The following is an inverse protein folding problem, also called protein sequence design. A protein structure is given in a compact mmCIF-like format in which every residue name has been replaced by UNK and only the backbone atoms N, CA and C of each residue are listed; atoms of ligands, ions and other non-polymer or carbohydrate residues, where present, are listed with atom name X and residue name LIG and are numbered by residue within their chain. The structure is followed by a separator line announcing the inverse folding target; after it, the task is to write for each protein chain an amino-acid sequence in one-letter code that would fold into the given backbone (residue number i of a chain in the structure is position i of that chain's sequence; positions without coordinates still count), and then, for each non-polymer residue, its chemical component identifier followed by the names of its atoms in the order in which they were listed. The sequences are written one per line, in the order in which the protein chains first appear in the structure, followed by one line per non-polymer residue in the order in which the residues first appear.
data_IF_043967172863
#
_entry.id   IF_043967172863
#
_cell.length_a   1.000
_cell.length_b   1.000
_cell.length_c   1.000
_cell.angle_alpha   90.00
_cell.angle_beta   90.00
_cell.angle_gamma   90.00
#
_symmetry.space_group_name_H-M   'P 1'
#
loop_
_entity.id
_entity.type
_entity.pdbx_description
1 polymer ?
#
# COMPACT_ATOMS: atom_id res chain seq x y z
N UNK A 1 -7.38 -22.05 -17.96
CA UNK A 1 -6.56 -22.53 -16.43
C UNK A 1 -7.46 -23.03 -15.63
N UNK A 2 -7.04 -23.95 -14.42
CA UNK A 2 -7.90 -24.21 -13.59
C UNK A 2 -8.06 -23.26 -12.75
N UNK A 3 -8.00 -21.72 -12.96
CA UNK A 3 -8.27 -20.57 -12.19
C UNK A 3 -8.92 -19.56 -13.01
N UNK A 4 -9.55 -19.99 -14.14
CA UNK A 4 -10.03 -18.88 -14.34
C UNK A 4 -9.54 -17.52 -15.51
N UNK A 5 -8.09 -18.05 -15.69
CA UNK A 5 -7.30 -16.85 -16.20
C UNK A 5 -6.83 -17.76 -18.12
N UNK A 6 -6.24 -16.79 -18.64
CA UNK A 6 -5.18 -17.50 -20.06
C UNK A 6 -4.13 -17.62 -19.30
N UNK A 7 -3.12 -18.45 -20.07
CA UNK A 7 -2.06 -18.48 -20.37
C UNK A 7 -1.32 -17.08 -20.60
N UNK A 8 -1.56 -16.58 -21.35
CA UNK A 8 -1.20 -15.18 -21.47
C UNK A 8 -1.57 -14.26 -20.14
N UNK A 9 -2.22 -14.56 -19.27
CA UNK A 9 -2.85 -13.90 -18.22
C UNK A 9 -1.83 -14.35 -17.26
N UNK A 10 -0.91 -15.05 -17.74
CA UNK A 10 0.24 -15.79 -16.55
C UNK A 10 1.19 -14.54 -15.88
N UNK A 11 2.05 -14.68 -14.79
CA UNK A 11 2.58 -13.38 -14.15
C UNK A 11 3.62 -14.37 -13.67
N UNK A 12 5.38 -14.18 -13.97
CA UNK A 12 6.18 -14.20 -12.69
C UNK A 12 6.09 -13.65 -11.35
N UNK A 13 5.78 -13.94 -10.39
CA UNK A 13 5.79 -13.39 -9.38
C UNK A 13 7.24 -13.27 -8.12
N UNK A 14 7.45 -11.75 -7.81
CA UNK A 14 8.50 -11.72 -6.98
C UNK A 14 8.26 -10.77 -5.81
N UNK A 15 7.91 -11.28 -4.82
CA UNK A 15 7.30 -10.93 -3.44
C UNK A 15 8.54 -10.87 -2.17
N UNK A 16 9.13 -9.33 -2.32
CA UNK A 16 10.42 -9.17 -1.70
C UNK A 16 9.49 -8.60 -0.10
N UNK A 17 9.96 -9.19 1.01
CA UNK A 17 10.10 -8.59 2.52
C UNK A 17 10.41 -7.56 2.35
N UNK A 18 9.86 -6.23 2.90
CA UNK A 18 10.56 -5.00 3.10
C UNK A 18 11.57 -5.17 3.89
N UNK A 19 12.86 -4.12 3.79
CA UNK A 19 14.12 -4.26 4.75
C UNK A 19 13.56 -3.53 6.16
N UNK A 20 13.82 -4.40 6.81
CA UNK A 20 13.16 -4.74 8.34
C UNK A 20 11.76 -5.29 8.68
N UNK A 21 11.29 -5.58 7.89
CA UNK A 21 10.20 -6.58 7.73
C UNK A 21 10.37 -8.19 7.68
N UNK A 22 9.46 -8.80 8.29
CA UNK A 22 9.53 -10.58 8.14
C UNK A 22 10.63 -10.74 8.24
N UNK A 23 10.94 -11.79 7.23
CA UNK A 23 12.45 -12.70 6.79
C UNK A 23 13.42 -12.26 6.29
N UNK A 24 13.40 -10.09 5.80
CA UNK A 24 14.40 -9.69 5.56
C UNK A 24 15.21 -9.03 6.62
N UNK A 25 16.64 -8.46 6.06
CA UNK A 25 17.33 -8.08 7.20
C UNK A 25 16.78 -6.86 8.15
N UNK A 26 17.34 -6.52 9.45
CA UNK A 26 17.33 -5.82 9.89
C UNK A 26 17.87 -4.03 9.76
N UNK A 27 17.85 -3.16 9.19
CA UNK A 27 18.53 -2.70 8.95
C UNK A 27 19.21 -2.00 10.44
N UNK A 28 20.56 -1.94 10.17
CA UNK A 28 21.27 -1.01 11.47
C UNK A 28 21.93 0.21 11.51
N UNK A 29 21.61 0.86 10.36
CA UNK A 29 21.48 2.84 10.16
C UNK A 29 20.73 3.31 9.64
N UNK A 30 20.35 4.10 9.52
CA UNK A 30 18.84 4.89 9.19
C UNK A 30 19.07 5.10 7.76
N UNK A 31 18.04 5.50 7.16
CA UNK A 31 17.88 6.24 5.09
C UNK A 31 17.20 4.79 4.83
N UNK A 32 16.99 3.80 5.47
CA UNK A 32 15.82 3.12 4.33
C UNK A 32 14.40 3.27 4.49
N UNK A 33 14.84 4.94 3.42
CA UNK A 33 13.30 5.32 2.81
C UNK A 33 12.69 4.34 1.41
N UNK A 34 11.67 4.54 1.12
CA UNK A 34 10.98 4.00 -0.34
C UNK A 34 11.86 4.70 -1.40
N UNK A 35 12.67 5.63 -1.42
CA UNK A 35 13.50 5.99 -2.51
C UNK A 35 14.76 4.92 -2.46
N UNK A 36 15.49 4.56 -1.71
CA UNK A 36 16.47 3.83 -1.30
C UNK A 36 15.39 1.99 -1.75
N UNK A 37 14.35 2.12 -1.21
CA UNK A 37 14.03 0.18 -1.50
C UNK A 37 13.73 -0.10 -2.84
N UNK A 38 12.82 1.09 -3.46
CA UNK A 38 12.95 0.92 -4.90
C UNK A 38 14.63 1.01 -5.90
N UNK A 39 15.20 1.99 -5.00
CA UNK A 39 16.17 1.31 -5.93
C UNK A 39 16.99 0.38 -5.69
N UNK A 40 16.84 -0.33 -4.69
CA UNK A 40 17.50 -1.56 -4.17
C UNK A 40 16.58 -2.96 -4.77
N UNK A 41 15.20 -2.83 -4.85
CA UNK A 41 14.15 -3.44 -6.24
C UNK A 41 14.93 -3.80 -7.33
N UNK A 42 14.71 -2.46 -7.84
CA UNK A 42 15.58 -2.33 -8.98
C UNK A 42 16.56 -2.68 -9.25
N UNK A 43 17.87 -3.01 -8.57
CA UNK A 43 18.60 -3.87 -8.86
C UNK A 43 18.51 -5.71 -8.06
N UNK A 44 17.72 -5.99 -7.18
CA UNK A 44 16.48 -7.00 -7.38
C UNK A 44 16.01 -7.77 -8.63
N UNK A 45 15.57 -6.99 -9.30
CA UNK A 45 14.97 -7.40 -10.98
C UNK A 45 15.71 -7.33 -11.25
N UNK A 46 17.26 -6.48 -11.68
CA UNK A 46 17.95 -6.67 -12.40
C UNK A 46 18.84 -8.28 -12.01
N UNK A 47 19.16 -8.62 -11.27
CA UNK A 47 20.03 -9.61 -10.45
C UNK A 47 19.06 -11.02 -11.04
N UNK A 48 17.71 -11.03 -10.62
CA UNK A 48 16.86 -12.08 -11.23
C UNK A 48 16.69 -12.17 -12.56
N UNK A 49 17.14 -11.39 -13.41
CA UNK A 49 17.39 -11.24 -15.31
C UNK A 49 16.04 -10.28 -15.47
N UNK A 50 15.07 -10.28 -15.12
CA UNK A 50 13.71 -9.39 -15.65
C UNK A 50 14.40 -8.32 -16.38
N UNK A 51 13.99 -8.22 -17.50
CA UNK A 51 14.02 -7.53 -18.23
C UNK A 51 13.32 -6.63 -18.68
N UNK A 52 12.26 -7.12 -18.49
CA UNK A 52 10.93 -6.44 -18.68
C UNK A 52 9.89 -6.99 -17.48
N UNK A 53 9.34 -5.82 -16.34
CA UNK A 53 8.61 -6.44 -15.58
C UNK A 53 7.49 -5.07 -15.05
N UNK A 54 6.33 -4.87 -14.33
CA UNK A 54 5.73 -4.34 -13.92
C UNK A 54 5.75 -4.50 -12.56
N UNK A 55 5.42 -2.88 -11.78
CA UNK A 55 5.81 -2.96 -10.19
C UNK A 55 4.37 -3.05 -10.27
N UNK A 56 3.77 -3.42 -9.00
CA UNK A 56 2.42 -3.14 -7.81
C UNK A 56 2.71 -3.00 -6.33
N UNK A 57 2.06 -2.35 -5.45
CA UNK A 57 1.75 -2.49 -4.18
C UNK A 57 0.66 -1.26 -3.95
N UNK A 58 0.11 -1.80 -2.75
CA UNK A 58 -0.49 -0.67 -1.64
C UNK A 58 0.66 -0.34 -0.49
N UNK A 59 -0.05 0.47 0.45
CA UNK A 59 0.91 0.97 1.76
C UNK A 59 2.10 1.54 1.27
N UNK A 60 3.16 0.64 2.08
CA UNK A 60 4.58 1.09 1.50
C UNK A 60 4.74 0.49 0.27
N UNK A 61 4.53 -0.75 0.04
CA UNK A 61 4.55 -1.08 -1.51
C UNK A 61 3.77 -0.15 -2.69
N UNK A 62 2.96 0.94 -2.24
CA UNK A 62 2.63 1.67 -3.32
C UNK A 62 3.64 3.22 -3.22
N UNK A 63 4.20 3.05 -1.90
CA UNK A 63 5.14 4.07 -1.95
C UNK A 63 6.90 3.33 -2.93
N UNK A 64 6.78 2.39 -2.30
CA UNK A 64 8.10 1.95 -2.97
C UNK A 64 7.76 2.16 -4.54
N UNK A 65 6.64 1.08 -5.22
CA UNK A 65 6.38 1.28 -6.56
C UNK A 65 6.41 2.50 -7.08
N UNK A 66 5.45 3.70 -7.17
CA UNK A 66 5.78 5.15 -7.51
C UNK A 66 7.57 5.73 -7.25
N UNK A 67 7.97 5.32 -6.19
CA UNK A 67 9.47 5.63 -6.25
C UNK A 67 10.08 5.32 -7.54
N UNK A 68 9.88 3.96 -7.78
CA UNK A 68 10.06 2.87 -8.76
C UNK A 68 9.83 3.81 -10.06
N UNK A 69 8.74 4.01 -10.50
CA UNK A 69 8.15 4.65 -11.44
C UNK A 69 8.71 6.07 -11.59
N UNK A 70 9.52 6.64 -10.76
CA UNK A 70 10.11 8.25 -10.55
C UNK A 70 11.29 7.66 -11.15
N UNK A 71 11.74 6.73 -10.96
CA UNK A 71 13.35 6.41 -11.12
C UNK A 71 13.38 5.97 -12.47
N UNK A 72 12.64 4.91 -13.11
CA UNK A 72 12.20 4.34 -14.48
C UNK A 72 13.44 3.13 -14.33
N UNK A 73 13.73 2.57 -13.36
CA UNK A 73 15.05 1.46 -13.65
C UNK A 73 14.28 0.38 -15.25
N UNK A 74 15.56 0.27 -15.71
CA UNK A 74 15.11 -0.41 -16.71
C UNK A 74 14.54 -1.57 -16.96
N UNK A 75 13.88 -1.50 -18.01
CA UNK A 75 12.86 -2.63 -17.66
C UNK A 75 11.48 -2.62 -16.81
N UNK A 76 11.11 -1.64 -16.18
CA UNK A 76 9.88 -1.21 -15.53
C UNK A 76 8.88 -0.86 -16.54
N UNK A 77 8.05 -1.75 -17.14
CA UNK A 77 6.60 -1.34 -17.92
C UNK A 77 5.58 -0.12 -17.43
N UNK A 78 5.46 -0.04 -16.37
CA UNK A 78 4.31 0.71 -15.62
C UNK A 78 4.03 -0.25 -14.22
N UNK A 79 3.12 0.51 -13.26
CA UNK A 79 2.42 0.19 -12.25
C UNK A 79 1.36 0.56 -11.75
N UNK A 80 0.93 -0.95 -11.12
CA UNK A 80 -0.19 -0.79 -10.28
C UNK A 80 -0.11 -0.68 -8.77
N UNK A 81 -0.98 0.19 -8.49
CA UNK A 81 -1.73 -0.02 -6.69
C UNK A 81 -3.31 0.09 -6.77
N UNK A 82 -3.24 -0.06 -5.54
CA UNK A 82 -4.47 -0.37 -4.79
C UNK A 82 -4.43 0.58 -3.84
N UNK A 83 -3.57 1.87 -3.10
CA UNK A 83 -3.71 2.68 -2.28
C UNK A 83 -3.36 3.87 -2.97
N UNK A 84 -3.55 4.55 -3.64
CA UNK A 84 -3.14 5.43 -4.89
C UNK A 84 -2.43 6.77 -4.15
N UNK A 85 -1.37 7.70 -4.54
CA UNK A 85 -1.18 8.75 -4.16
C UNK A 85 -1.91 9.86 -5.22
N UNK A 86 -3.22 9.92 -5.12
CA UNK A 86 -3.93 10.87 -5.54
C UNK A 86 -3.94 12.50 -5.37
N UNK A 87 -4.18 12.76 -4.12
CA UNK A 87 -4.75 13.41 -3.17
C UNK A 87 -4.34 15.11 -4.04
N UNK A 88 -5.11 15.50 -4.68
CA UNK A 88 -5.11 17.46 -4.64
C UNK A 88 -4.48 18.48 -3.84
N UNK A 89 -3.12 19.43 -3.86
CA UNK A 89 -2.48 19.88 -2.81
C UNK A 89 -3.33 20.92 -2.26
N UNK A 90 -4.65 21.29 -2.76
CA UNK A 90 -5.30 22.25 -1.78
C UNK A 90 -6.35 21.30 -1.12
N UNK A 91 -6.72 20.26 -1.12
CA UNK A 91 -7.26 19.05 -0.68
C UNK A 91 -6.57 18.78 0.71
N UNK A 92 -5.27 18.14 0.60
CA UNK A 92 -4.19 18.12 1.35
C UNK A 92 -4.30 19.26 2.31
N UNK A 93 -4.13 20.34 1.86
CA UNK A 93 -3.61 21.55 2.73
C UNK A 93 -4.72 22.14 3.08
N UNK A 94 -5.84 21.77 3.13
CA UNK A 94 -7.21 21.98 3.93
C UNK A 94 -7.46 20.87 4.79
N UNK A 95 -7.03 19.59 4.70
CA UNK A 95 -7.23 18.54 5.69
C UNK A 95 -6.14 18.56 6.58
N UNK A 96 -4.74 19.22 6.14
CA UNK A 96 -3.94 19.67 7.35
C UNK A 96 -3.93 20.65 7.90
N UNK A 97 -4.74 21.39 7.56
CA UNK A 97 -5.57 22.93 8.59
C UNK A 97 -6.77 22.72 9.33
N UNK A 98 -7.07 21.31 9.46
CA UNK A 98 -8.77 21.05 9.71
C UNK A 98 -9.69 21.77 9.42
N UNK A 99 -9.53 22.40 8.10
CA UNK A 99 -10.05 22.99 7.79
C UNK A 99 -11.92 22.30 7.24
N UNK A 100 -12.26 23.35 6.19
CA UNK A 100 -13.71 22.43 5.44
C UNK A 100 -13.13 22.12 4.66
N UNK A 101 -13.78 21.10 3.53
CA UNK A 101 -13.71 20.66 2.52
C UNK A 101 -13.44 21.50 1.44
N UNK A 102 -12.69 22.19 0.23
CA UNK A 102 -12.84 22.87 -0.44
C UNK A 102 -13.78 22.86 -1.35
N UNK A 103 -13.98 24.19 -1.93
CA UNK A 103 -15.91 24.14 -2.56
C UNK A 103 -15.54 23.53 -3.79
N UNK A 104 -16.44 22.90 -4.62
CA UNK A 104 -16.85 22.12 -5.33
C UNK A 104 -16.13 20.60 -5.70
N UNK A 105 -15.97 20.34 -4.73
CA UNK A 105 -15.67 18.41 -4.69
C UNK A 105 -17.11 17.85 -5.42
N UNK A 106 -16.73 16.82 -6.13
CA UNK A 106 -17.83 15.90 -6.80
C UNK A 106 -17.98 14.76 -5.15
N UNK A 107 -19.64 14.79 -5.58
CA UNK A 107 -19.88 13.60 -4.10
C UNK A 107 -18.60 12.33 -4.27
N UNK A 108 -18.19 12.01 -5.34
CA UNK A 108 -17.30 10.98 -5.04
C UNK A 108 -15.80 11.81 -4.14
N UNK A 109 -15.23 12.66 -4.45
CA UNK A 109 -13.92 13.65 -4.05
C UNK A 109 -14.71 13.65 -3.00
N UNK A 110 -15.38 14.29 -2.46
CA UNK A 110 -16.50 14.37 -1.05
C UNK A 110 -16.87 13.23 -0.21
N UNK A 111 -16.56 11.95 -1.12
CA UNK A 111 -16.39 10.83 -0.71
C UNK A 111 -15.27 10.33 0.42
N UNK A 112 -13.79 10.72 -0.95
CA UNK A 112 -12.79 10.67 -0.37
C UNK A 112 -12.51 11.18 0.73
N UNK A 113 -12.72 12.84 0.49
CA UNK A 113 -12.76 13.73 1.42
C UNK A 113 -13.04 13.22 3.09
N UNK A 114 -14.03 12.91 3.48
CA UNK A 114 -14.78 12.26 4.13
C UNK A 114 -13.91 11.34 5.05
N UNK A 115 -13.45 10.28 3.95
CA UNK A 115 -12.69 8.97 4.35
C UNK A 115 -11.21 9.57 5.00
N UNK A 116 -10.65 10.43 4.08
CA UNK A 116 -9.28 10.99 4.56
C UNK A 116 -9.61 12.11 6.05
N UNK A 117 -10.25 12.76 6.17
CA UNK A 117 -10.77 13.36 7.34
C UNK A 117 -10.93 12.39 8.97
N UNK A 118 -11.61 11.80 8.38
CA UNK A 118 -11.48 10.40 9.52
C UNK A 118 -10.58 9.82 9.89
N UNK A 119 -9.45 9.98 9.13
CA UNK A 119 -8.31 8.72 8.75
C UNK A 119 -7.35 9.81 9.70
N UNK A 120 -7.33 11.33 9.65
CA UNK A 120 -6.16 12.13 9.77
C UNK A 120 -6.66 12.43 11.21
N UNK A 121 -7.96 12.73 11.76
CA UNK A 121 -8.78 12.80 13.21
C UNK A 121 -8.16 11.19 13.76
N UNK A 122 -8.30 9.91 13.75
CA UNK A 122 -8.53 9.01 14.54
C UNK A 122 -7.34 8.31 14.10
N UNK A 123 -7.05 7.83 12.83
CA UNK A 123 -6.53 6.42 12.87
C UNK A 123 -4.92 6.59 11.99
N UNK A 124 -4.19 7.90 12.52
CA UNK A 124 -2.79 8.25 13.18
C UNK A 124 -2.24 7.75 13.97
N UNK A 125 -2.83 7.36 15.23
CA UNK A 125 -2.50 7.03 16.16
C UNK A 125 -0.78 6.28 16.18
N UNK A 126 -0.97 5.23 15.53
CA UNK A 126 0.51 3.87 15.48
C UNK A 126 1.49 4.83 14.32
N UNK A 127 0.92 5.40 13.76
CA UNK A 127 2.64 5.83 12.53
C UNK A 127 2.93 7.30 13.36
N UNK A 128 1.76 7.88 14.12
CA UNK A 128 2.49 8.75 14.91
C UNK A 128 3.67 8.79 16.01
N UNK A 129 3.41 7.35 16.54
CA UNK A 129 4.28 6.63 17.44
C UNK A 129 5.35 6.16 16.81
N UNK A 130 4.86 5.49 15.68
CA UNK A 130 6.58 5.00 14.68
C UNK A 130 7.60 6.05 14.19
N UNK A 131 6.82 6.92 13.78
CA UNK A 131 7.23 8.42 13.14
C UNK A 131 8.65 8.77 14.59
N UNK A 132 8.05 9.25 15.35
CA UNK A 132 8.84 9.96 16.45
C UNK A 132 10.11 8.86 16.69
N UNK A 133 8.99 7.74 17.63
CA UNK A 133 9.99 6.42 18.45
C UNK A 133 9.73 4.85 18.45
N UNK A 134 9.98 5.04 17.22
CA UNK A 134 10.10 3.17 16.65
C UNK A 134 10.32 2.19 18.21
N UNK A 135 11.94 2.94 18.79
CA UNK A 135 12.48 2.02 19.63
C UNK A 135 12.09 1.88 20.64
N UNK A 136 11.01 3.14 21.32
CA UNK A 136 10.46 3.04 22.13
C UNK A 136 9.09 1.58 22.71
N UNK A 137 9.17 1.25 21.78
CA UNK A 137 7.94 0.04 21.55
C UNK A 137 8.20 -1.32 21.83
N UNK A 138 9.57 -1.37 23.14
CA UNK A 138 9.59 -2.06 23.09
C UNK A 138 8.67 -3.16 23.96
N UNK A 139 7.61 -2.55 24.52
CA UNK A 139 6.12 -3.37 24.85
C UNK A 139 5.60 -4.40 23.91
N UNK A 140 5.51 -4.06 22.52
CA UNK A 140 5.14 -5.00 21.69
C UNK A 140 5.90 -6.12 20.96
N UNK A 141 7.04 -6.42 21.46
CA UNK A 141 8.35 -7.18 21.31
C UNK A 141 8.47 -8.34 22.19
N UNK A 142 7.94 -7.67 23.55
CA UNK A 142 8.18 -8.30 24.64
C UNK A 142 6.75 -9.15 25.01
N UNK A 143 5.46 -8.66 24.66
CA UNK A 143 4.50 -8.75 24.84
C UNK A 143 3.87 -9.80 23.80
N UNK A 144 4.04 -10.92 23.09
CA UNK A 144 2.77 -11.09 21.82
C UNK A 144 1.13 -11.33 21.72
N UNK A 145 0.62 -10.73 23.19
CA UNK A 145 -0.79 -9.61 23.39
C UNK A 145 -0.41 -8.53 22.93
N UNK A 146 0.53 -7.75 23.23
CA UNK A 146 0.62 -6.44 22.77
C UNK A 146 0.80 -6.52 21.50
N UNK A 147 1.53 -7.19 20.74
CA UNK A 147 1.39 -7.29 19.52
C UNK A 147 0.41 -7.31 18.55
N UNK A 148 -0.13 -8.68 18.95
CA UNK A 148 -1.40 -8.87 18.86
C UNK A 148 -2.34 -7.65 18.40
N UNK A 149 -2.52 -6.58 20.04
CA UNK A 149 -3.35 -5.44 19.92
C UNK A 149 -2.96 -4.99 18.67
N UNK A 150 -1.57 -4.27 18.90
CA UNK A 150 -1.25 -3.38 17.88
C UNK A 150 -1.25 -3.39 16.88
N UNK A 151 -1.16 -4.76 15.91
CA UNK A 151 -1.59 -5.32 14.78
C UNK A 151 -2.69 -5.56 14.29
N UNK A 152 -3.53 -5.42 15.52
CA UNK A 152 -5.27 -5.48 14.92
C UNK A 152 -5.82 -4.00 15.20
N UNK A 153 -5.35 -3.38 15.71
CA UNK A 153 -6.11 -1.89 15.76
C UNK A 153 -5.24 -0.87 15.58
N UNK A 154 -4.97 -0.89 13.93
CA UNK A 154 -3.71 0.28 13.15
C UNK A 154 -4.87 1.39 12.83
N UNK A 155 -6.21 0.90 12.43
CA UNK A 155 -7.26 1.30 11.90
C UNK A 155 -8.49 1.11 11.74
N UNK A 156 -9.22 1.85 11.53
CA UNK A 156 -10.75 1.42 12.23
C UNK A 156 -11.08 0.74 11.41
N UNK A 157 -11.62 0.81 10.11
CA UNK A 157 -11.69 -0.19 9.18
C UNK A 157 -11.37 -1.72 8.68
N UNK A 158 -9.95 -1.58 9.12
CA UNK A 158 -8.97 -2.62 9.13
C UNK A 158 -9.85 -3.58 10.38
N UNK A 159 -9.75 -3.15 11.60
CA UNK A 159 -10.15 -3.70 12.57
C UNK A 159 -11.62 -4.11 12.94
N UNK A 160 -12.50 -3.01 12.11
CA UNK A 160 -13.87 -3.65 11.84
C UNK A 160 -14.05 -4.96 11.38
N UNK A 161 -13.20 -5.21 10.38
CA UNK A 161 -13.17 -6.78 9.40
C UNK A 161 -12.59 -7.38 9.76
N UNK A 162 -11.88 -7.48 10.85
CA UNK A 162 -11.10 -7.91 11.90
C UNK A 162 -11.71 -8.90 12.25
N UNK A 163 -12.47 -8.12 13.64
CA UNK A 163 -13.62 -8.30 14.44
C UNK A 163 -14.68 -9.28 14.30
N UNK A 164 -14.88 -8.75 12.63
CA UNK A 164 -15.93 -9.83 11.80
C UNK A 164 -15.46 -10.81 11.85
N UNK A 165 -14.32 -10.67 11.57
CA UNK A 165 -13.82 -12.48 11.21
C UNK A 165 -13.34 -13.12 12.57
N UNK A 166 -13.10 -12.38 13.19
CA UNK A 166 -12.64 -12.90 14.79
C UNK A 166 -14.32 -13.43 15.60
N UNK A 167 -15.30 -12.97 14.88
CA UNK A 167 -16.60 -13.48 15.56
C UNK A 167 -17.15 -14.10 14.27
N UNK A 168 -16.63 -14.64 13.20
CA UNK A 168 -17.12 -15.89 12.87
C UNK A 168 -17.75 -15.52 11.73
N UNK A 169 -17.53 -14.46 11.13
CA UNK A 169 -18.06 -13.84 9.71
C UNK A 169 -16.90 -14.33 8.36
N UNK A 170 -17.39 -14.65 7.41
CA UNK A 170 -16.97 -14.35 6.48
C UNK A 170 -16.31 -13.44 5.43
N UNK A 171 -15.58 -12.41 5.85
CA UNK A 171 -14.79 -11.51 5.17
C UNK A 171 -13.80 -11.70 4.18
N UNK A 172 -13.37 -13.11 3.95
CA UNK A 172 -12.44 -13.40 2.55
C UNK A 172 -11.25 -13.72 3.71
N UNK A 173 -11.06 -13.35 4.66
CA UNK A 173 -9.78 -13.94 5.57
C UNK A 173 -10.25 -15.02 6.64
N UNK A 174 -9.32 -15.95 7.25
CA UNK A 174 -9.42 -16.67 8.84
C UNK A 174 -8.92 -16.42 9.91
N UNK A 175 -9.09 -16.48 10.82
CA UNK A 175 -8.10 -16.25 12.16
C UNK A 175 -7.16 -16.63 12.03
N UNK A 176 -6.82 -17.65 11.06
CA UNK A 176 -5.60 -18.42 10.75
C UNK A 176 -4.52 -17.49 10.01
N UNK A 177 -5.59 -16.89 9.47
CA UNK A 177 -4.38 -15.76 8.63
C UNK A 177 -3.87 -14.90 9.30
N UNK A 178 -4.89 -14.06 10.48
CA UNK A 178 -4.72 -12.99 10.59
C UNK A 178 -3.36 -13.03 12.38
N UNK A 179 -3.93 -14.51 12.95
CA UNK A 179 -2.87 -15.03 13.50
C UNK A 179 -1.29 -15.41 12.88
N UNK A 180 -1.17 -16.15 11.50
CA UNK A 180 -0.22 -16.49 10.68
C UNK A 180 0.86 -14.63 10.67
N UNK A 181 -0.25 -13.87 10.43
CA UNK A 181 0.58 -12.53 9.94
C UNK A 181 1.41 -12.02 11.39
N UNK A 182 0.85 -12.15 12.78
CA UNK A 182 1.10 -11.70 13.96
C UNK A 182 2.62 -12.66 13.99
N UNK A 183 2.12 -13.79 13.87
CA UNK A 183 3.20 -14.99 14.04
C UNK A 183 4.53 -14.47 13.31
N UNK A 184 4.39 -14.00 12.31
CA UNK A 184 5.27 -14.08 11.62
C UNK A 184 6.15 -13.16 11.89
N UNK A 185 5.27 -11.22 12.60
CA UNK A 185 6.24 -10.37 12.69
C UNK A 185 6.57 -11.01 14.68
N UNK A 186 6.26 -11.79 15.24
CA UNK A 186 6.39 -12.52 16.57
C UNK A 186 7.88 -13.13 16.07
N UNK A 187 7.82 -13.98 15.69
CA UNK A 187 8.62 -15.09 15.37
C UNK A 187 10.21 -14.47 14.87
N UNK A 188 9.78 -13.46 13.76
CA UNK A 188 11.29 -12.40 12.89
C UNK A 188 11.65 -11.47 13.96
N UNK A 189 10.78 -11.66 15.12
CA UNK A 189 11.00 -10.14 16.11
C UNK A 189 11.11 -8.66 15.21
N UNK A 190 10.20 -8.84 14.44
CA UNK A 190 10.63 -7.59 13.58
C UNK A 190 9.55 -6.41 14.06
N UNK A 191 8.75 -6.41 14.60
CA UNK A 191 7.83 -5.37 15.06
C UNK A 191 8.55 -4.00 15.17
N UNK A 192 9.78 -3.92 16.01
CA UNK A 192 10.28 -2.58 16.23
C UNK A 192 11.10 -1.98 14.95
N UNK A 193 11.80 -3.39 14.02
CA UNK A 193 13.09 -2.74 12.88
C UNK A 193 11.65 -2.34 11.59
N UNK A 194 10.41 -2.62 11.58
CA UNK A 194 9.49 -2.31 10.69
C UNK A 194 9.05 -0.80 10.79
N UNK A 195 8.66 -0.33 12.16
CA UNK A 195 8.73 0.68 12.74
C UNK A 195 9.14 1.67 11.73
N UNK A 196 10.67 1.41 12.28
CA UNK A 196 11.73 2.38 11.51
C UNK A 196 11.58 2.95 10.24
N UNK A 197 10.98 2.12 9.64
CA UNK A 197 10.69 3.28 8.18
C UNK A 197 9.55 4.47 8.60
N UNK A 198 8.97 3.89 9.01
CA UNK A 198 7.99 5.12 9.86
C UNK A 198 8.96 6.23 9.83
N UNK A 199 9.87 6.32 10.99
CA UNK A 199 10.96 7.10 11.16
C UNK A 199 11.78 8.03 10.27
N UNK A 200 12.41 6.84 9.42
CA UNK A 200 13.24 7.27 8.32
C UNK A 200 12.56 8.23 6.90
N UNK A 201 11.23 7.66 6.96
CA UNK A 201 10.14 8.45 6.23
C UNK A 201 10.03 9.82 6.66
N UNK A 202 9.98 9.40 7.91
CA UNK A 202 9.19 11.37 8.63
C UNK A 202 11.03 12.11 8.53
N UNK A 203 11.81 11.52 8.82
CA UNK A 203 13.23 12.21 8.65
C UNK A 203 13.84 12.53 7.55
N UNK A 204 13.36 11.85 6.47
CA UNK A 204 13.85 11.95 4.79
C UNK A 204 12.99 12.21 4.32
N UNK A 205 12.23 13.18 3.96
CA UNK A 205 10.51 13.12 3.47
C UNK A 205 10.88 13.39 1.82
N UNK A 206 10.33 12.36 1.24
CA UNK A 206 10.24 12.70 -0.14
C UNK A 206 8.58 13.37 -0.70
N UNK A 207 8.20 14.17 0.39
CA UNK A 207 6.80 14.47 -0.02
C UNK A 207 5.68 13.71 0.94
N UNK A 208 4.31 13.87 1.03
CA UNK A 208 3.51 13.53 1.52
C UNK A 208 2.86 12.10 1.34
N UNK A 209 2.50 11.15 1.80
CA UNK A 209 2.27 9.73 1.44
C UNK A 209 1.32 9.81 0.37
N UNK A 210 0.25 10.38 0.79
CA UNK A 210 -1.12 10.64 -0.62
C UNK A 210 -0.81 12.15 -1.95
N UNK A 211 0.25 12.65 -1.71
CA UNK A 211 0.97 13.18 -2.69
C UNK A 211 1.76 13.04 -4.32
N UNK A 212 0.58 13.58 -5.21
CA UNK A 212 0.51 12.86 -6.68
C UNK A 212 2.07 13.35 -7.08
N UNK A 213 2.70 12.56 -7.06
CA UNK A 213 4.40 12.58 -7.58
C UNK A 213 4.84 13.01 -9.33
N UNK A 214 3.94 12.84 -9.48
CA UNK A 214 4.25 13.26 -11.10
C UNK A 214 4.51 12.51 -12.15
N UNK A 215 4.00 11.04 -11.83
CA UNK A 215 4.50 10.06 -12.94
C UNK A 215 4.45 10.02 -14.29
N UNK A 216 5.05 9.62 -15.34
CA UNK A 216 5.59 9.58 -16.61
C UNK A 216 5.30 8.07 -17.25
N UNK A 217 5.17 7.54 -16.41
CA UNK A 217 4.95 5.82 -17.08
C UNK A 217 3.27 5.35 -16.90
N UNK A 218 3.50 4.06 -17.70
CA UNK A 218 2.17 3.51 -17.36
C UNK A 218 1.63 3.39 -16.06
N UNK A 219 0.36 4.17 -15.45
CA UNK A 219 -0.12 3.64 -13.86
C UNK A 219 -1.31 3.20 -13.91
N UNK A 220 -1.80 2.00 -13.12
CA UNK A 220 -2.77 0.97 -13.22
C UNK A 220 -3.54 1.43 -11.53
N UNK A 221 -4.93 1.95 -11.77
CA UNK A 221 -5.11 1.96 -10.39
C UNK A 221 -6.69 0.74 -9.96
N UNK A 222 -6.61 0.09 -8.80
CA UNK A 222 -8.03 -0.63 -8.19
C UNK A 222 -8.42 0.04 -6.92
N UNK A 223 -9.33 1.28 -7.07
CA UNK A 223 -9.86 1.69 -6.04
C UNK A 223 -10.94 1.26 -5.37
N UNK A 224 -10.28 0.20 -3.83
CA UNK A 224 -11.03 0.05 -3.20
C UNK A 224 -12.08 0.24 -2.27
N UNK A 225 -13.10 -0.16 -1.85
CA UNK A 225 -14.28 1.25 -1.13
C UNK A 225 -13.39 0.96 0.14
N UNK A 226 -13.12 0.41 0.61
CA UNK A 226 -12.97 0.13 2.74
C UNK A 226 -11.85 0.51 2.79
N UNK A 227 -10.55 1.30 1.16
CA UNK A 227 -8.92 1.71 1.64
C UNK A 227 -9.49 2.97 2.37
N UNK A 228 -8.20 3.15 3.42
CA UNK A 228 -8.40 4.35 3.61
C UNK A 228 -8.49 5.38 3.27
N UNK A 229 -8.46 5.89 1.59
CA UNK A 229 -9.41 6.44 0.89
C UNK A 229 -9.52 5.70 -0.17
N UNK A 230 -11.00 5.25 -0.76
CA UNK A 230 -11.42 5.13 -2.36
C UNK A 230 -11.09 6.45 -3.37
N UNK A 231 -9.88 6.23 -3.76
CA UNK A 231 -9.32 6.92 -4.77
C UNK A 231 -10.41 7.46 -5.76
N UNK A 232 -11.01 8.87 -6.41
CA UNK A 232 -11.45 9.65 -6.43
C UNK A 232 -11.19 9.14 -8.18
N UNK A 233 -11.91 8.78 -9.29
CA UNK A 233 -11.08 8.54 -10.81
C UNK A 233 -10.77 9.94 -11.45
N UNK A 234 -11.34 11.31 -10.76
CA UNK A 234 -10.72 12.44 -11.18
C UNK A 234 -9.60 13.26 -10.48
N UNK A 235 -9.37 12.41 -9.33
CA UNK A 235 -7.87 12.88 -9.13
C UNK A 235 -6.98 11.71 -9.58
N UNK A 236 -7.10 10.47 -9.38
CA UNK A 236 -6.17 9.95 -10.73
C UNK A 236 -5.83 10.06 -12.41
N UNK A 237 -6.86 10.46 -12.60
CA UNK A 237 -6.36 11.30 -13.76
C UNK A 237 -5.67 12.26 -13.98
N UNK A 238 -5.99 13.27 -13.17
CA UNK A 238 -4.73 14.12 -12.58
C UNK A 238 -3.71 13.56 -12.22
N UNK A 239 -3.37 12.90 -11.02
CA UNK A 239 -2.17 12.32 -10.75
C UNK A 239 -1.36 11.61 -11.39
N UNK A 240 -2.45 10.94 -12.58
CA UNK A 240 -1.34 9.65 -13.62
C UNK A 240 -1.83 10.21 -15.15
N UNK A 241 -1.05 10.88 -15.85
CA UNK A 241 -1.43 11.31 -17.13
C UNK A 241 -1.10 10.32 -18.01
N UNK A 242 -1.16 8.84 -17.64
CA UNK A 242 -0.73 7.68 -18.28
C UNK A 242 -1.68 7.21 -17.62
N UNK A 243 -2.31 6.96 -17.33
CA UNK A 243 -3.68 6.14 -16.74
C UNK A 243 -4.06 5.44 -17.83
N UNK A 244 -3.71 3.54 -17.40
CA UNK A 244 -4.02 2.99 -18.43
C UNK A 244 -5.00 2.01 -18.06
N UNK A 245 -5.43 1.49 -16.63
CA UNK A 245 -6.67 0.91 -15.76
C UNK A 245 -7.31 2.05 -14.86
N UNK A 246 -8.04 2.02 -14.55
CA UNK A 246 -9.48 2.38 -13.68
C UNK A 246 -10.23 1.74 -13.44
N UNK A 247 -10.26 1.01 -12.23
CA UNK A 247 -12.07 0.26 -11.49
C UNK A 247 -11.92 0.37 -10.02
N UNK A 248 -12.98 0.48 -9.76
CA UNK A 248 -13.39 0.15 -8.46
C UNK A 248 -14.06 -0.90 -8.20
N UNK A 249 -13.46 -2.08 -7.44
CA UNK A 249 -14.09 -3.26 -6.63
C UNK A 249 -15.08 -2.88 -5.82
N UNK A 250 -16.10 -3.63 -5.95
CA UNK A 250 -17.92 -3.83 -5.38
C UNK A 250 -17.24 -3.77 -3.63
N UNK A 251 -15.82 -4.59 -3.36
CA UNK A 251 -15.81 -5.42 -2.36
C UNK A 251 -13.74 -5.56 -2.27
N UNK A 252 -13.50 -5.30 -0.43
CA UNK A 252 -12.54 -5.14 -0.10
C UNK A 252 -11.94 -3.69 0.41
N UNK A 253 -10.98 -3.76 1.59
CA UNK A 253 -10.57 -2.38 1.88
C UNK A 253 -9.01 -2.94 1.82
N UNK A 254 -8.29 -2.46 2.56
CA UNK A 254 -6.74 -2.35 3.05
C UNK A 254 -5.90 -3.43 2.24
N UNK A 255 -5.86 -4.49 2.64
CA UNK A 255 -5.18 -5.47 2.50
C UNK A 255 -5.89 -5.94 1.07
N UNK A 256 -5.99 -5.63 0.22
CA UNK A 256 -6.92 -6.23 -1.31
C UNK A 256 -6.71 -7.41 -1.88
N UNK A 257 -5.66 -7.74 -2.30
CA UNK A 257 -5.01 -9.24 -2.26
C UNK A 257 -5.11 -10.22 -1.60
N UNK A 258 -5.51 -10.01 0.14
CA UNK A 258 -5.11 -10.82 1.08
C UNK A 258 -6.98 -10.96 1.61
N UNK A 259 -7.65 -9.98 1.21
CA UNK A 259 -9.33 -10.08 1.41
C UNK A 259 -9.83 -10.75 0.27
N UNK A 260 -9.22 -10.02 -1.29
CA UNK A 260 -10.20 -10.09 -2.34
C UNK A 260 -9.39 -10.95 -3.26
N UNK A 261 -8.41 -12.18 -2.95
CA UNK A 261 -7.48 -12.25 -3.57
C UNK A 261 -8.04 -12.64 -4.95
N UNK A 262 -9.13 -12.92 -5.23
CA UNK A 262 -10.14 -13.52 -7.03
C UNK A 262 -9.94 -12.04 -7.71
N UNK A 263 -10.48 -10.33 -7.00
CA UNK A 263 -11.23 -9.74 -7.24
C UNK A 263 -9.88 -9.22 -7.78
N UNK A 264 -8.78 -9.13 -6.46
CA UNK A 264 -7.05 -8.53 -6.92
C UNK A 264 -6.57 -9.33 -8.03
N UNK A 265 -6.02 -10.39 -8.17
CA UNK A 265 -5.87 -11.47 -9.36
C UNK A 265 -6.92 -10.50 -10.73
N UNK A 266 -7.49 -10.82 -11.01
CA UNK A 266 -8.89 -10.01 -12.28
C UNK A 266 -7.98 -8.53 -12.47
N UNK A 267 -8.38 -7.95 -11.36
CA UNK A 267 -7.97 -6.76 -11.40
C UNK A 267 -5.83 -6.72 -12.02
N UNK A 268 -5.03 -7.05 -11.98
CA UNK A 268 -3.70 -7.43 -12.21
C UNK A 268 -3.36 -7.67 -13.90
N UNK A 269 -4.72 -8.70 -13.62
CA UNK A 269 -4.75 -9.69 -15.54
C UNK A 269 -5.58 -8.30 -16.01
N UNK A 270 -6.43 -7.41 -15.91
CA UNK A 270 -6.84 -6.33 -16.87
C UNK A 270 -5.97 -5.43 -16.89
N UNK A 271 -5.32 -4.35 -16.02
CA UNK A 271 -4.28 -3.82 -15.82
C UNK A 271 -3.23 -3.71 -16.43
N UNK A 272 -2.72 -4.91 -16.40
CA UNK A 272 -1.81 -5.12 -17.30
C UNK A 272 -1.39 -5.99 -18.71
N UNK A 273 -3.02 -5.89 -19.16
CA UNK A 273 -3.13 -6.56 -20.33
C UNK A 273 -2.55 -5.81 -21.29
N UNK A 274 -2.99 -4.39 -21.15
CA UNK A 274 -2.06 -3.38 -22.86
C UNK A 274 -0.67 -3.16 -22.37
N UNK A 275 0.28 -3.77 -21.41
CA UNK A 275 1.49 -3.64 -21.40
C UNK A 275 2.23 -5.18 -22.31
N UNK A 276 0.78 -6.23 -22.39
CA UNK A 276 1.60 -7.36 -23.04
C UNK A 276 2.35 -7.00 -24.66
N UNK A 277 3.08 -7.35 -24.95
CA UNK A 277 3.79 -7.51 -26.36
C UNK A 277 2.51 -8.19 -27.20
N UNK A 278 1.84 -7.68 -28.27
CA UNK A 278 1.39 -8.08 -29.50
C UNK A 278 2.34 -9.05 -29.97
N UNK A 279 2.59 -10.67 -29.93
CA UNK A 279 3.01 -11.24 -30.44
C UNK A 279 2.30 -11.37 -31.73
#
# INVERSE_FOLDING_TARGET
TAHGGTASDAFHVVIPSLPGYGFSGKPTAPGWTPVRIAQAWAVLMQRLGYTRYVAQGGDWGNAVSEQMALQQPPGLLGIHTNMAATVPADVAKALAAGGPPPVGLSPDEKHAWDQLDDFYKNGLGYAIEMNNRPQTLYGIVDSPVGLAAWMLDHDIRSYRLIARVFDGQTEGLTRDDILDNVTLYWLTNTAISSARLYWDNAHFPSGGFFDPRGIKIPVAVSAFPDEIYQAPRSWAEKAYPKLIHYNRPDKGGHFAAWEQPALFSAELRAAFRPLRQTT
#
